data_IF_921573288080
#
_entry.id   IF_921573288080
#
_cell.length_a   1.000
_cell.length_b   1.000
_cell.length_c   1.000
_cell.angle_alpha   90.00
_cell.angle_beta   90.00
_cell.angle_gamma   90.00
#
_symmetry.space_group_name_H-M   'P 1'
#
loop_
_entity.id
_entity.type
_entity.pdbx_description
1 polymer ?
#
# COMPACT_ATOMS: atom_id res chain seq x y z
N UNK A 1 13.66 95.74 28.80
CA UNK A 1 12.49 95.83 29.70
C UNK A 1 12.32 93.98 30.23
N UNK A 2 12.60 94.19 31.02
CA UNK A 2 11.45 93.93 32.07
C UNK A 2 10.83 92.46 32.54
N UNK A 3 11.78 91.53 33.17
CA UNK A 3 11.60 91.61 34.84
C UNK A 3 10.36 90.08 34.80
N UNK A 4 10.87 88.99 35.74
CA UNK A 4 10.44 89.05 37.18
C UNK A 4 9.51 88.03 36.84
N UNK A 5 9.15 86.68 38.07
CA UNK A 5 9.74 86.26 39.32
C UNK A 5 9.26 84.97 39.06
N UNK A 6 10.02 83.97 39.74
CA UNK A 6 9.68 83.15 41.10
C UNK A 6 8.48 82.10 40.95
N UNK A 7 9.16 81.31 41.39
CA UNK A 7 8.82 80.75 42.88
C UNK A 7 8.22 79.11 42.71
N UNK A 8 8.37 78.19 43.57
CA UNK A 8 7.69 76.63 44.16
C UNK A 8 8.64 75.60 43.79
N UNK A 9 9.34 75.66 45.01
CA UNK A 9 10.21 74.19 45.12
C UNK A 9 9.05 72.97 45.48
N UNK A 10 9.36 72.02 45.14
CA UNK A 10 8.36 71.11 45.59
C UNK A 10 9.36 69.68 45.00
N UNK A 11 9.51 68.69 45.99
CA UNK A 11 10.41 67.78 45.89
C UNK A 11 10.05 66.72 45.15
N UNK A 12 10.65 66.09 44.21
CA UNK A 12 10.64 65.42 43.29
C UNK A 12 10.56 63.91 44.03
N UNK A 13 9.17 63.42 43.64
CA UNK A 13 8.95 62.26 44.55
C UNK A 13 10.12 61.23 43.70
N UNK A 14 10.76 60.26 44.15
CA UNK A 14 12.02 59.43 43.92
C UNK A 14 10.99 58.62 44.13
N UNK A 15 10.48 58.17 43.07
CA UNK A 15 9.91 56.98 42.88
C UNK A 15 10.90 55.40 43.00
N UNK A 16 10.21 54.76 44.21
CA UNK A 16 10.97 53.97 44.92
C UNK A 16 11.06 52.30 43.83
N UNK A 17 11.67 52.71 42.83
CA UNK A 17 11.66 51.14 42.31
C UNK A 17 11.74 49.94 42.95
N UNK A 18 10.52 49.14 42.85
CA UNK A 18 10.85 47.40 44.23
C UNK A 18 11.98 47.04 43.88
N UNK A 19 12.58 46.49 44.55
CA UNK A 19 13.81 45.77 44.63
C UNK A 19 13.28 44.64 43.51
N UNK A 20 14.19 44.80 42.39
CA UNK A 20 14.12 43.73 41.31
C UNK A 20 14.92 42.53 41.71
N UNK A 21 13.69 41.08 42.26
CA UNK A 21 14.24 39.97 43.17
C UNK A 21 16.01 39.53 42.38
N UNK A 22 16.94 39.24 42.92
CA UNK A 22 18.27 39.02 42.32
C UNK A 22 17.86 37.83 41.32
N UNK A 23 18.81 38.16 40.27
CA UNK A 23 18.24 37.34 39.07
C UNK A 23 19.55 36.35 39.33
N UNK A 24 19.17 35.03 39.17
CA UNK A 24 20.29 34.18 39.69
C UNK A 24 21.72 33.79 38.84
N UNK A 25 22.52 34.74 39.40
CA UNK A 25 24.08 34.23 39.13
C UNK A 25 24.15 33.02 37.90
N UNK A 26 24.76 33.01 36.97
CA UNK A 26 25.39 31.24 36.48
C UNK A 26 26.06 31.10 37.71
N UNK A 27 26.93 31.96 38.90
CA UNK A 27 27.61 31.57 39.63
C UNK A 27 26.91 30.93 40.96
N UNK A 28 25.39 31.03 41.50
CA UNK A 28 25.17 30.75 42.35
C UNK A 28 24.44 29.24 41.64
N UNK A 29 24.09 28.98 40.51
CA UNK A 29 23.72 27.69 40.21
C UNK A 29 24.76 26.89 40.07
N UNK A 30 26.02 27.53 39.48
CA UNK A 30 27.26 26.59 39.65
C UNK A 30 27.60 25.82 40.75
N UNK A 31 27.63 26.75 42.15
CA UNK A 31 27.98 26.76 43.37
C UNK A 31 26.93 25.93 44.05
N UNK A 32 25.60 25.72 43.58
CA UNK A 32 24.66 25.11 44.44
C UNK A 32 24.76 23.30 43.44
N UNK A 33 25.67 23.45 42.37
CA UNK A 33 25.53 22.31 41.91
C UNK A 33 27.06 21.59 42.68
N UNK A 34 27.98 22.27 42.48
CA UNK A 34 29.05 22.10 43.22
C UNK A 34 28.70 21.16 44.68
N UNK A 35 27.83 22.13 45.78
CA UNK A 35 27.52 21.62 46.92
C UNK A 35 26.67 20.32 47.22
N UNK A 36 25.50 20.02 45.95
CA UNK A 36 24.62 18.57 45.68
C UNK A 36 24.92 17.41 45.31
N UNK A 37 27.03 17.85 44.54
CA UNK A 37 27.30 16.21 43.89
C UNK A 37 26.58 15.26 44.71
N UNK A 38 26.72 14.77 45.73
CA UNK A 38 25.93 14.00 46.96
C UNK A 38 24.74 13.37 46.40
N UNK A 39 23.81 13.84 46.36
CA UNK A 39 22.41 14.11 45.82
C UNK A 39 22.53 13.57 44.43
N UNK A 40 23.01 14.52 43.73
CA UNK A 40 22.71 14.13 42.13
C UNK A 40 23.32 12.77 42.12
N UNK A 41 24.67 12.30 42.65
CA UNK A 41 25.10 10.93 42.62
C UNK A 41 24.10 10.00 42.90
N UNK A 42 22.86 10.22 44.23
CA UNK A 42 21.80 9.38 44.65
C UNK A 42 21.09 9.22 43.19
N UNK A 43 20.61 10.76 43.12
CA UNK A 43 19.62 10.46 42.42
C UNK A 43 19.79 9.77 41.00
N UNK A 44 21.09 10.27 40.01
CA UNK A 44 21.35 9.29 38.92
C UNK A 44 21.25 7.80 39.46
N UNK A 45 22.37 7.56 40.50
CA UNK A 45 22.61 6.03 40.91
C UNK A 45 21.03 5.18 41.08
N UNK A 46 20.09 5.97 41.23
CA UNK A 46 18.58 5.31 41.31
C UNK A 46 17.89 5.48 40.32
N UNK A 47 17.90 6.11 39.50
CA UNK A 47 17.41 6.17 38.13
C UNK A 47 18.23 5.11 37.26
N UNK A 48 19.62 4.92 37.21
CA UNK A 48 20.63 3.89 36.75
C UNK A 48 19.77 2.59 37.07
N UNK A 49 19.98 2.64 38.70
CA UNK A 49 18.93 1.03 39.05
C UNK A 49 17.55 0.79 38.54
N UNK A 50 16.66 1.78 38.66
CA UNK A 50 15.81 1.21 38.24
C UNK A 50 15.81 1.18 36.91
N UNK A 51 16.91 2.01 35.31
CA UNK A 51 16.91 1.59 33.96
C UNK A 51 17.42 -0.11 33.77
N UNK A 52 18.31 -0.27 34.85
CA UNK A 52 18.62 -1.98 34.92
C UNK A 52 17.27 -2.91 35.05
N UNK A 53 16.91 -2.43 36.32
CA UNK A 53 15.70 -2.97 36.51
C UNK A 53 14.91 -3.58 35.22
N UNK A 54 14.60 -1.99 35.01
CA UNK A 54 13.23 -2.03 33.51
C UNK A 54 14.36 -2.65 32.15
N UNK A 55 15.18 -2.70 32.00
CA UNK A 55 15.84 -3.40 31.25
C UNK A 55 15.85 -5.09 31.23
N UNK A 56 15.64 -5.60 32.44
CA UNK A 56 15.49 -7.26 32.72
C UNK A 56 14.37 -7.64 32.26
N UNK A 57 13.65 -6.70 33.34
CA UNK A 57 12.09 -6.99 33.04
C UNK A 57 11.01 -6.74 31.79
N UNK A 58 11.94 -6.18 30.97
CA UNK A 58 11.01 -6.41 29.72
C UNK A 58 11.69 -7.71 29.14
N UNK A 59 10.65 -8.07 28.33
CA UNK A 59 10.96 -9.68 27.17
C UNK A 59 11.46 -8.83 25.74
N UNK A 60 13.01 -9.75 25.96
CA UNK A 60 13.43 -9.90 24.34
C UNK A 60 12.18 -9.93 23.35
N UNK A 61 12.58 -9.04 22.13
CA UNK A 61 11.88 -8.68 20.52
C UNK A 61 13.01 -9.33 19.77
N UNK A 62 12.95 -10.53 18.96
CA UNK A 62 13.19 -10.70 18.06
C UNK A 62 12.53 -10.34 16.78
N UNK A 63 13.96 -10.22 15.84
CA UNK A 63 12.95 -9.47 14.53
C UNK A 63 13.50 -10.21 13.44
N UNK A 64 12.81 -11.19 12.81
CA UNK A 64 13.04 -11.86 11.34
C UNK A 64 12.88 -11.04 10.35
N UNK A 65 13.38 -11.09 9.56
CA UNK A 65 12.92 -10.66 7.71
C UNK A 65 13.19 -11.05 6.30
N UNK A 66 12.29 -11.42 5.55
CA UNK A 66 12.19 -11.76 4.48
C UNK A 66 12.19 -10.66 3.42
N UNK A 67 12.62 -11.30 2.34
CA UNK A 67 13.04 -10.50 1.37
C UNK A 67 12.08 -10.91 0.28
N UNK A 68 11.44 -10.12 -0.80
CA UNK A 68 10.85 -10.90 -1.65
C UNK A 68 11.05 -9.80 -3.70
N UNK A 69 10.95 -10.71 -4.18
CA UNK A 69 11.23 -9.49 -5.61
C UNK A 69 9.34 -9.72 -5.94
N UNK A 70 8.83 -8.97 -6.23
CA UNK A 70 7.07 -8.81 -6.70
C UNK A 70 7.47 -9.01 -8.81
N UNK A 71 6.98 -9.63 -8.92
CA UNK A 71 7.17 -10.17 -10.53
C UNK A 71 6.76 -8.80 -11.21
N UNK A 72 8.00 -8.97 -12.42
CA UNK A 72 8.29 -7.79 -12.93
C UNK A 72 7.34 -7.31 -14.30
N UNK A 73 5.79 -6.63 -14.31
CA UNK A 73 4.69 -6.11 -15.02
C UNK A 73 5.13 -6.65 -16.52
N UNK A 74 6.26 -5.92 -16.83
CA UNK A 74 6.56 -5.68 -18.25
C UNK A 74 6.91 -7.22 -18.91
N UNK A 75 7.41 -8.22 -18.17
CA UNK A 75 7.62 -9.69 -18.79
C UNK A 75 6.64 -10.77 -18.01
N UNK A 76 5.19 -10.49 -17.41
CA UNK A 76 4.24 -11.84 -17.18
C UNK A 76 3.09 -11.14 -18.03
N UNK A 77 2.48 -12.43 -18.21
CA UNK A 77 0.94 -12.60 -18.12
C UNK A 77 -0.05 -11.92 -17.71
N UNK A 78 0.50 -10.98 -16.85
CA UNK A 78 -0.42 -10.26 -15.60
C UNK A 78 0.33 -8.48 -16.22
N UNK A 79 1.12 -8.22 -16.63
CA UNK A 79 1.27 -6.77 -16.79
C UNK A 79 0.06 -5.90 -17.54
N UNK A 80 -0.67 -6.61 -18.13
CA UNK A 80 -1.72 -6.57 -18.75
C UNK A 80 -2.97 -6.51 -18.07
N UNK A 81 -3.06 -7.27 -16.69
CA UNK A 81 -4.33 -7.35 -16.06
C UNK A 81 -4.24 -6.94 -14.45
N UNK A 82 -2.96 -6.43 -13.75
CA UNK A 82 -2.20 -5.64 -13.03
C UNK A 82 -2.84 -4.26 -13.02
N UNK A 83 -2.51 -3.67 -14.25
CA UNK A 83 -3.03 -2.37 -14.07
C UNK A 83 -4.58 -2.09 -13.70
N UNK A 84 -5.29 -2.94 -14.29
CA UNK A 84 -6.83 -2.88 -13.56
C UNK A 84 -6.87 -3.49 -12.25
N UNK A 85 -5.81 -3.80 -11.32
CA UNK A 85 -6.24 -4.42 -10.30
C UNK A 85 -5.52 -2.90 -9.42
N UNK A 86 -4.75 -2.36 -9.73
CA UNK A 86 -4.08 -0.77 -9.73
C UNK A 86 -5.43 -0.07 -9.19
N UNK A 87 -6.52 0.26 -10.46
CA UNK A 87 -7.32 1.12 -10.36
C UNK A 87 -8.31 0.38 -8.93
N UNK A 88 -8.52 -1.15 -9.42
CA UNK A 88 -10.01 -1.57 -8.15
C UNK A 88 -9.07 -1.24 -6.98
N UNK A 89 -7.77 -1.85 -6.44
CA UNK A 89 -7.31 -1.29 -5.15
C UNK A 89 -7.18 0.10 -4.84
N UNK A 90 -6.64 0.78 -5.55
CA UNK A 90 -6.53 2.20 -5.70
C UNK A 90 -8.35 3.13 -5.33
N UNK A 91 -9.27 2.29 -5.91
CA UNK A 91 -10.82 3.49 -5.30
C UNK A 91 -11.38 2.84 -4.58
N UNK A 92 -10.75 1.46 -4.47
CA UNK A 92 -11.94 0.79 -2.80
C UNK A 92 -10.40 1.25 -1.37
N UNK A 93 -9.56 1.76 -1.50
CA UNK A 93 -8.55 1.99 -0.58
C UNK A 93 -8.55 3.88 -0.54
N UNK A 94 -8.72 4.10 -1.41
CA UNK A 94 -8.62 5.88 -1.61
C UNK A 94 -7.14 6.48 -1.59
N UNK A 95 -5.71 5.94 -2.02
CA UNK A 95 -4.85 5.67 -2.24
C UNK A 95 -4.49 5.88 -3.63
N UNK A 96 -4.00 6.88 -4.00
CA UNK A 96 -3.11 7.09 -5.64
C UNK A 96 -1.63 6.03 -5.11
N UNK A 97 -1.65 5.18 -5.55
CA UNK A 97 -0.68 3.94 -5.65
C UNK A 97 0.19 4.48 -6.97
N UNK A 98 1.42 5.03 -6.45
CA UNK A 98 2.29 5.61 -7.26
C UNK A 98 3.50 4.70 -8.14
N UNK A 99 3.36 3.29 -7.39
CA UNK A 99 4.09 2.46 -8.42
C UNK A 99 3.66 1.22 -7.68
N UNK A 100 4.06 0.07 -8.41
CA UNK A 100 3.49 -1.30 -8.69
C UNK A 100 3.60 -1.99 -7.39
N UNK A 101 5.06 -1.86 -7.07
CA UNK A 101 5.15 -2.24 -5.61
C UNK A 101 3.97 -1.87 -4.34
N UNK A 102 3.66 -0.36 -3.93
CA UNK A 102 2.27 -0.01 -3.14
C UNK A 102 1.31 -0.82 -2.90
N UNK A 103 1.07 -1.48 -4.46
CA UNK A 103 -0.31 -2.46 -4.46
C UNK A 103 0.47 -3.88 -3.85
N UNK A 104 1.68 -4.68 -3.57
CA UNK A 104 1.58 -5.85 -3.09
C UNK A 104 1.49 -5.67 -1.37
N UNK A 105 2.24 -4.37 -1.24
CA UNK A 105 2.12 -3.60 0.49
C UNK A 105 0.89 -3.82 0.69
N UNK A 106 -0.13 -3.30 0.18
CA UNK A 106 -1.80 -3.08 0.34
C UNK A 106 -2.05 -4.62 0.24
N UNK A 107 -2.29 -5.27 0.18
CA UNK A 107 -2.18 -6.68 -0.50
C UNK A 107 -1.86 -7.70 0.81
N UNK A 108 -0.71 -7.24 1.00
CA UNK A 108 -0.18 -7.82 2.58
C UNK A 108 -0.84 -7.61 3.83
N UNK A 109 -1.42 -6.20 3.72
CA UNK A 109 -2.10 -5.74 4.95
C UNK A 109 -3.33 -5.65 4.66
N UNK A 110 -4.06 -6.53 3.86
CA UNK A 110 -5.40 -6.69 3.60
C UNK A 110 -5.78 -8.10 4.56
N UNK A 111 -7.28 -7.82 5.16
CA UNK A 111 -7.66 -8.16 6.32
C UNK A 111 -8.15 -9.90 6.00
N UNK A 112 -7.95 -10.51 4.37
CA UNK A 112 -7.97 -11.73 4.09
C UNK A 112 -6.82 -12.63 4.72
N UNK A 113 -5.51 -11.59 4.33
CA UNK A 113 -3.77 -12.02 4.74
C UNK A 113 -3.98 -11.99 5.99
N UNK A 114 -4.68 -11.22 6.62
CA UNK A 114 -4.12 -10.83 7.95
C UNK A 114 -4.84 -11.72 9.27
N UNK A 115 -6.16 -11.80 8.47
CA UNK A 115 -7.31 -13.07 9.67
C UNK A 115 -6.71 -14.65 8.96
N UNK A 116 -6.33 -14.93 7.96
CA UNK A 116 -5.22 -16.04 7.62
C UNK A 116 -4.30 -16.34 8.73
N UNK A 117 -3.41 -15.06 8.60
CA UNK A 117 -2.21 -15.50 9.70
C UNK A 117 -2.71 -15.95 11.10
N UNK A 118 -3.81 -14.51 11.49
CA UNK A 118 -4.05 -14.44 12.64
C UNK A 118 -4.70 -15.87 13.29
N UNK A 119 -5.19 -16.56 12.42
CA UNK A 119 -5.84 -18.19 12.82
C UNK A 119 -4.80 -19.08 12.77
N UNK A 120 -3.92 -18.67 11.78
CA UNK A 120 -2.54 -20.41 11.80
C UNK A 120 -1.76 -19.87 12.84
N UNK A 121 -1.46 -18.95 13.54
CA UNK A 121 -0.82 -18.97 14.73
C UNK A 121 -1.34 -18.38 15.74
N UNK A 122 -2.71 -18.86 15.63
CA UNK A 122 -3.55 -18.50 17.09
C UNK A 122 -3.00 -17.54 17.45
N UNK A 123 -2.53 -16.38 17.01
CA UNK A 123 -2.37 -14.54 17.45
C UNK A 123 -2.76 -13.94 18.37
N UNK A 124 -4.35 -14.37 18.38
CA UNK A 124 -5.34 -13.95 19.53
C UNK A 124 -4.71 -14.56 20.90
N UNK A 125 -4.67 -15.61 21.17
CA UNK A 125 -4.11 -15.82 22.53
C UNK A 125 -2.69 -15.53 22.84
N UNK A 126 -1.57 -15.66 21.53
CA UNK A 126 -0.79 -15.05 21.83
C UNK A 126 -0.15 -13.81 22.41
N UNK A 127 -1.07 -12.76 21.73
CA UNK A 127 -1.22 -11.26 22.13
C UNK A 127 -2.24 -10.80 23.08
N UNK A 128 -2.64 -12.07 23.31
CA UNK A 128 -3.54 -11.52 24.67
C UNK A 128 -4.51 -10.98 24.03
N UNK A 129 -5.26 -10.77 23.12
CA UNK A 129 -6.55 -9.99 22.85
C UNK A 129 -7.98 -10.90 22.44
N UNK A 130 -8.82 -10.16 22.57
CA UNK A 130 -10.20 -10.96 22.85
C UNK A 130 -10.85 -10.63 20.94
N UNK A 131 -10.59 -9.63 20.43
CA UNK A 131 -11.62 -9.55 18.90
C UNK A 131 -10.31 -9.67 18.01
N UNK A 132 -10.92 -9.60 16.81
CA UNK A 132 -10.13 -9.86 15.42
C UNK A 132 -9.56 -8.55 14.83
N UNK A 133 -10.67 -7.64 15.59
CA UNK A 133 -10.16 -6.20 15.00
C UNK A 133 -8.70 -6.17 15.99
N UNK A 134 -8.51 -6.20 17.61
CA UNK A 134 -7.27 -6.18 18.42
C UNK A 134 -6.09 -6.88 17.95
N UNK A 135 -6.12 -8.13 17.04
CA UNK A 135 -5.42 -8.58 16.54
C UNK A 135 -4.83 -8.36 15.31
N UNK A 136 -5.16 -7.88 14.52
CA UNK A 136 -5.26 -7.18 13.24
C UNK A 136 -4.41 -6.44 13.53
N UNK A 137 -4.87 -5.03 14.22
CA UNK A 137 -3.59 -4.05 15.25
C UNK A 137 -2.56 -4.03 15.60
N UNK A 138 -2.79 -5.73 16.44
CA UNK A 138 -1.39 -5.37 17.11
C UNK A 138 -0.44 -6.39 16.51
N UNK A 139 -1.01 -6.99 15.19
CA UNK A 139 -0.27 -7.41 13.75
C UNK A 139 0.51 -6.80 13.42
N UNK A 140 -0.38 -5.49 12.80
CA UNK A 140 0.01 -4.28 12.18
C UNK A 140 1.33 -3.58 13.02
N UNK A 141 1.24 -3.84 14.25
CA UNK A 141 2.36 -2.72 15.03
C UNK A 141 3.61 -3.37 15.58
N UNK A 142 3.56 -4.89 14.75
CA UNK A 142 4.41 -5.98 14.58
C UNK A 142 5.32 -6.45 13.38
N UNK A 143 4.55 -6.13 12.55
CA UNK A 143 4.86 -6.65 11.04
C UNK A 143 5.39 -5.62 10.45
N UNK A 144 6.36 -4.83 10.04
CA UNK A 144 6.84 -4.30 9.56
C UNK A 144 6.96 -4.40 8.04
N UNK A 145 6.45 -3.91 6.80
CA UNK A 145 6.11 -4.17 5.55
C UNK A 145 7.25 -3.12 5.01
N UNK A 146 7.83 -3.15 4.21
CA UNK A 146 9.16 -1.61 3.56
C UNK A 146 9.21 -2.30 2.20
N UNK A 147 8.92 -1.29 0.99
CA UNK A 147 9.67 -1.17 -0.05
C UNK A 147 11.09 -0.15 -0.46
N UNK A 148 11.86 -1.18 -1.15
CA UNK A 148 13.39 -0.23 -1.38
C UNK A 148 12.40 0.72 -3.00
N UNK A 149 12.48 1.91 -2.81
CA UNK A 149 12.66 2.19 -4.71
C UNK A 149 13.57 1.91 -5.49
N UNK A 150 14.51 2.00 -4.78
CA UNK A 150 15.93 1.76 -5.75
C UNK A 150 15.84 0.38 -6.45
N UNK A 151 15.65 -0.51 -5.41
CA UNK A 151 15.80 -2.25 -6.27
C UNK A 151 14.83 -2.59 -6.32
N UNK A 152 13.25 -1.93 -6.27
CA UNK A 152 11.67 -2.56 -6.45
C UNK A 152 11.65 -3.89 -4.85
N UNK A 153 12.67 -4.24 -4.22
CA UNK A 153 12.15 -5.23 -3.58
C UNK A 153 11.58 -5.00 -2.56
N UNK A 154 10.73 -6.35 -2.02
CA UNK A 154 9.94 -5.75 -0.67
C UNK A 154 10.03 -6.13 0.13
N UNK A 155 10.34 -6.00 1.84
CA UNK A 155 10.59 -6.66 2.82
C UNK A 155 9.96 -6.75 3.81
N UNK A 156 9.69 -7.61 4.47
CA UNK A 156 8.77 -7.64 5.52
C UNK A 156 9.77 -8.70 6.45
N UNK A 157 9.75 -7.39 7.97
CA UNK A 157 10.24 -8.07 9.11
C UNK A 157 8.88 -8.07 10.27
N UNK A 158 8.69 -8.87 10.90
CA UNK A 158 8.16 -9.89 11.95
C UNK A 158 8.77 -9.67 13.12
N UNK A 159 8.47 -9.35 14.12
CA UNK A 159 8.76 -9.08 15.25
C UNK A 159 8.35 -9.88 16.34
N UNK A 160 8.57 -10.81 16.73
CA UNK A 160 7.48 -11.76 18.40
C UNK A 160 8.77 -11.63 18.93
N UNK A 161 8.62 -12.39 20.39
CA UNK A 161 9.28 -12.66 21.62
C UNK A 161 9.85 -13.89 21.18
N UNK A 162 9.44 -14.86 20.24
CA UNK A 162 10.09 -16.07 19.82
C UNK A 162 10.97 -16.04 18.14
N UNK A 163 12.04 -16.18 18.38
CA UNK A 163 13.09 -16.31 17.38
C UNK A 163 12.40 -17.03 15.97
N UNK A 164 11.44 -18.19 16.58
CA UNK A 164 11.15 -19.23 15.55
C UNK A 164 10.09 -18.85 14.79
N UNK A 165 9.29 -18.01 15.59
CA UNK A 165 7.74 -17.45 15.39
C UNK A 165 8.26 -16.31 14.38
N UNK A 166 8.86 -15.86 14.85
CA UNK A 166 9.01 -14.20 14.36
C UNK A 166 9.23 -14.64 12.42
N UNK A 167 10.73 -15.55 12.72
CA UNK A 167 10.70 -16.33 11.33
C UNK A 167 9.97 -16.89 10.36
N UNK A 168 8.53 -17.62 11.23
CA UNK A 168 7.82 -18.23 10.40
C UNK A 168 6.87 -17.60 10.32
N UNK A 169 6.09 -16.49 10.68
CA UNK A 169 5.49 -15.29 10.34
C UNK A 169 5.59 -14.36 9.51
N UNK A 170 7.00 -14.53 9.81
CA UNK A 170 7.52 -13.49 8.07
C UNK A 170 7.61 -14.47 6.68
N UNK A 171 7.69 -15.06 6.77
CA UNK A 171 7.70 -16.33 5.78
C UNK A 171 6.46 -16.51 5.23
N UNK A 172 5.24 -16.69 6.50
CA UNK A 172 3.46 -16.91 6.22
C UNK A 172 3.33 -15.75 6.05
N UNK A 173 3.52 -14.31 5.69
CA UNK A 173 3.11 -13.44 4.80
C UNK A 173 3.21 -13.93 3.14
N UNK A 174 4.52 -14.31 3.14
CA UNK A 174 5.39 -14.56 1.61
C UNK A 174 4.38 -15.76 1.48
N UNK A 175 3.98 -16.56 1.96
CA UNK A 175 3.12 -17.97 1.01
C UNK A 175 1.74 -17.40 1.21
N UNK A 176 1.51 -16.38 2.23
CA UNK A 176 -0.10 -16.04 1.97
C UNK A 176 -0.15 -15.35 0.90
N UNK A 177 0.57 -14.04 0.52
CA UNK A 177 0.67 -13.34 -0.42
C UNK A 177 0.60 -14.63 -1.85
N UNK A 178 1.65 -15.00 -1.95
CA UNK A 178 1.78 -16.25 -3.32
C UNK A 178 0.60 -16.70 -3.32
N UNK A 179 -0.37 -17.29 -2.17
CA UNK A 179 -1.34 -18.09 -2.59
C UNK A 179 -2.55 -17.13 -2.71
N UNK A 180 -2.95 -15.78 -2.72
CA UNK A 180 -3.55 -14.89 -2.82
C UNK A 180 -3.72 -14.48 -4.35
N UNK A 181 -2.26 -14.24 -5.23
CA UNK A 181 -1.91 -13.76 -6.36
C UNK A 181 -2.07 -15.02 -6.85
N UNK A 182 -1.67 -16.58 -6.57
CA UNK A 182 -2.27 -17.60 -7.46
C UNK A 182 -3.53 -17.72 -7.86
N UNK A 183 -4.75 -17.29 -6.49
CA UNK A 183 -5.97 -17.11 -6.93
C UNK A 183 -6.62 -16.62 -7.91
N UNK A 184 -6.35 -15.51 -7.35
CA UNK A 184 -6.80 -14.00 -8.35
C UNK A 184 -6.10 -14.70 -10.20
N UNK A 185 -5.03 -14.94 -9.81
CA UNK A 185 -4.59 -15.20 -11.87
C UNK A 185 -5.42 -16.45 -12.23
N UNK A 186 -5.44 -17.54 -11.11
CA UNK A 186 -6.35 -18.81 -11.49
C UNK A 186 -7.78 -18.33 -12.11
N UNK A 187 -8.49 -17.91 -11.53
CA UNK A 187 -9.76 -17.23 -11.46
C UNK A 187 -9.85 -15.86 -12.72
N UNK A 188 -9.16 -15.00 -13.08
CA UNK A 188 -8.52 -14.32 -14.38
C UNK A 188 -8.84 -15.01 -16.02
N UNK A 189 -7.85 -16.27 -15.42
CA UNK A 189 -7.09 -16.92 -16.62
C UNK A 189 -8.89 -18.12 -16.86
N UNK A 190 -9.37 -18.67 -15.50
CA UNK A 190 -10.66 -19.47 -16.13
C UNK A 190 -11.61 -18.54 -16.67
N UNK A 191 -11.65 -16.90 -16.00
CA UNK A 191 -13.26 -16.27 -16.42
C UNK A 191 -12.83 -15.78 -18.00
N UNK A 192 -11.51 -15.89 -18.86
CA UNK A 192 -10.98 -15.67 -19.76
C UNK A 192 -11.12 -16.32 -20.83
N UNK A 193 -11.01 -17.88 -20.27
CA UNK A 193 -11.10 -19.15 -20.92
C UNK A 193 -12.66 -19.28 -21.35
N UNK A 194 -13.57 -19.48 -19.97
CA UNK A 194 -14.92 -19.26 -20.24
C UNK A 194 -15.75 -18.91 -21.51
N UNK A 195 -15.00 -17.33 -21.55
CA UNK A 195 -15.49 -16.36 -22.33
C UNK A 195 -15.25 -16.63 -23.54
N UNK A 196 -14.05 -17.01 -23.80
CA UNK A 196 -13.81 -17.17 -24.94
C UNK A 196 -14.39 -18.41 -25.72
N UNK A 197 -14.35 -19.50 -24.72
CA UNK A 197 -15.26 -20.88 -25.09
C UNK A 197 -16.73 -20.75 -25.55
N UNK A 198 -17.09 -19.50 -24.82
CA UNK A 198 -18.49 -18.90 -25.24
C UNK A 198 -18.50 -18.57 -26.74
N UNK A 199 -17.31 -17.48 -27.18
CA UNK A 199 -17.50 -16.91 -27.94
C UNK A 199 -17.07 -18.00 -29.33
N UNK A 200 -16.40 -18.57 -29.16
CA UNK A 200 -16.34 -19.99 -29.89
C UNK A 200 -17.41 -20.17 -30.26
N UNK A 201 -18.09 -20.96 -29.77
CA UNK A 201 -19.16 -21.61 -29.60
C UNK A 201 -20.27 -20.94 -30.69
N UNK A 202 -20.66 -19.60 -30.31
CA UNK A 202 -21.34 -18.63 -30.85
C UNK A 202 -20.67 -18.60 -32.53
N UNK A 203 -19.09 -18.07 -32.77
CA UNK A 203 -18.98 -18.05 -34.66
C UNK A 203 -18.75 -19.38 -35.13
N UNK A 204 -19.20 -20.60 -34.08
CA UNK A 204 -19.41 -21.75 -35.03
C UNK A 204 -20.63 -22.06 -35.62
N UNK A 205 -21.37 -21.67 -34.73
CA UNK A 205 -22.98 -21.30 -35.01
C UNK A 205 -23.42 -20.73 -36.38
N UNK A 206 -22.97 -19.19 -36.62
CA UNK A 206 -22.67 -18.34 -37.30
C UNK A 206 -21.99 -19.01 -38.36
N UNK A 207 -20.61 -19.26 -38.79
CA UNK A 207 -19.99 -20.52 -39.67
C UNK A 207 -21.31 -21.39 -40.49
N UNK A 208 -21.62 -22.13 -39.70
CA UNK A 208 -22.44 -23.04 -39.96
C UNK A 208 -23.83 -22.72 -40.70
N UNK A 209 -24.16 -21.58 -40.05
CA UNK A 209 -25.13 -21.30 -40.84
C UNK A 209 -24.75 -20.22 -42.02
N UNK A 210 -23.56 -19.47 -42.28
CA UNK A 210 -23.13 -19.02 -43.13
C UNK A 210 -22.89 -20.10 -44.96
N UNK A 211 -22.58 -20.78 -44.30
CA UNK A 211 -21.89 -22.18 -44.87
C UNK A 211 -23.29 -22.70 -46.14
N UNK A 212 -24.50 -22.82 -44.80
CA UNK A 212 -25.85 -23.20 -45.52
C UNK A 212 -26.43 -22.64 -46.52
N UNK A 213 -25.85 -21.19 -45.80
CA UNK A 213 -26.34 -19.96 -47.10
C UNK A 213 -25.39 -20.58 -48.31
N UNK A 214 -24.59 -20.04 -48.12
CA UNK A 214 -23.75 -20.35 -49.42
C UNK A 214 -24.27 -21.45 -50.26
N UNK A 215 -24.03 -22.55 -49.74
CA UNK A 215 -24.38 -23.69 -50.11
C UNK A 215 -26.12 -23.62 -51.32
N UNK A 216 -27.25 -23.09 -50.26
CA UNK A 216 -28.52 -22.76 -51.26
C UNK A 216 -28.15 -21.98 -52.23
N UNK A 217 -27.67 -20.72 -52.24
CA UNK A 217 -27.34 -20.00 -52.84
C UNK A 217 -26.21 -20.19 -54.18
N UNK A 218 -25.69 -21.32 -54.03
CA UNK A 218 -24.74 -21.95 -54.98
C UNK A 218 -25.59 -22.97 -55.71
N UNK A 219 -26.31 -23.84 -55.20
CA UNK A 219 -26.92 -24.40 -55.64
C UNK A 219 -28.23 -24.03 -57.10
N UNK A 220 -28.55 -22.68 -56.69
CA UNK A 220 -29.58 -21.61 -57.55
C UNK A 220 -28.58 -21.08 -58.34
N UNK A 221 -27.79 -20.14 -58.57
CA UNK A 221 -26.99 -20.00 -59.33
C UNK A 221 -26.08 -20.48 -60.63
N UNK A 222 -25.86 -22.03 -59.63
CA UNK A 222 -25.05 -22.43 -61.20
C UNK A 222 -23.60 -22.01 -60.95
N UNK A 223 -23.01 -21.63 -60.55
CA UNK A 223 -21.62 -21.30 -60.28
C UNK A 223 -20.57 -21.75 -59.72
N UNK A 224 -19.94 -22.73 -59.96
CA UNK A 224 -19.24 -23.63 -59.45
C UNK A 224 -17.92 -23.02 -58.73
N UNK A 225 -17.26 -22.24 -59.32
CA UNK A 225 -15.88 -21.32 -59.33
C UNK A 225 -15.34 -19.97 -58.82
N UNK A 226 -14.96 -19.61 -58.27
CA UNK A 226 -14.64 -18.35 -58.03
C UNK A 226 -13.08 -18.23 -58.48
N UNK A 227 -12.69 -17.21 -59.50
CA UNK A 227 -11.22 -16.91 -59.63
C UNK A 227 -10.26 -16.95 -58.96
N UNK A 228 -9.39 -17.30 -59.10
CA UNK A 228 -7.87 -17.69 -58.27
C UNK A 228 -7.71 -15.83 -57.20
N UNK A 229 -8.26 -15.33 -58.13
CA UNK A 229 -7.46 -13.10 -57.40
C UNK A 229 -8.88 -13.03 -56.70
N UNK A 230 -9.79 -13.53 -56.85
CA UNK A 230 -10.80 -13.07 -56.51
C UNK A 230 -10.70 -13.69 -54.83
N UNK A 231 -10.52 -14.96 -54.70
CA UNK A 231 -10.69 -15.85 -53.81
C UNK A 231 -9.24 -15.31 -52.83
N UNK A 232 -8.04 -14.63 -53.23
CA UNK A 232 -6.92 -14.27 -52.47
C UNK A 232 -7.75 -12.32 -51.70
N UNK A 233 -8.17 -12.14 -52.81
CA UNK A 233 -8.86 -11.16 -52.03
C UNK A 233 -10.02 -11.17 -51.20
N UNK A 234 -10.72 -11.94 -50.97
CA UNK A 234 -11.90 -12.34 -50.40
C UNK A 234 -10.94 -12.96 -48.87
N UNK A 235 -10.07 -14.22 -48.82
CA UNK A 235 -9.62 -14.40 -48.15
C UNK A 235 -8.81 -13.23 -47.28
N UNK A 236 -7.87 -12.16 -47.81
CA UNK A 236 -7.44 -11.13 -47.07
C UNK A 236 -8.62 -10.61 -46.58
N UNK A 237 -9.38 -9.96 -46.80
CA UNK A 237 -10.28 -9.13 -46.45
C UNK A 237 -11.28 -10.13 -45.26
N UNK A 238 -11.09 -11.10 -45.04
CA UNK A 238 -11.92 -11.92 -43.98
C UNK A 238 -11.10 -11.72 -43.10
N UNK A 239 -9.80 -11.96 -42.87
CA UNK A 239 -8.34 -12.05 -42.29
C UNK A 239 -8.58 -10.10 -41.38
N UNK A 240 -8.45 -9.74 -42.06
CA UNK A 240 -8.76 -8.24 -41.61
C UNK A 240 -9.67 -7.77 -40.59
N UNK A 241 -10.94 -8.37 -41.49
CA UNK A 241 -12.53 -8.08 -40.22
C UNK A 241 -12.28 -9.82 -39.03
N UNK A 242 -11.95 -10.64 -39.38
CA UNK A 242 -11.47 -11.59 -38.19
C UNK A 242 -11.04 -11.01 -37.33
N UNK A 243 -9.55 -10.38 -37.55
CA UNK A 243 -8.85 -9.48 -36.51
C UNK A 243 -9.48 -8.12 -35.74
N UNK A 244 -10.41 -7.67 -36.40
CA UNK A 244 -11.16 -6.42 -36.25
C UNK A 244 -11.89 -7.30 -35.01
N UNK A 245 -13.12 -7.97 -35.41
CA UNK A 245 -13.85 -8.78 -34.67
C UNK A 245 -13.05 -9.26 -33.43
N UNK A 246 -12.20 -9.70 -33.52
CA UNK A 246 -11.38 -10.78 -32.25
C UNK A 246 -11.19 -9.14 -31.52
N UNK A 247 -10.72 -7.83 -31.97
CA UNK A 247 -10.44 -7.07 -31.42
C UNK A 247 -11.59 -6.16 -30.35
N UNK A 248 -12.29 -6.13 -31.30
CA UNK A 248 -13.90 -6.04 -30.82
C UNK A 248 -14.32 -6.33 -29.79
N UNK A 249 -14.20 -7.71 -29.95
CA UNK A 249 -14.32 -8.62 -28.55
C UNK A 249 -13.48 -8.61 -27.16
N UNK A 250 -12.20 -8.58 -27.78
CA UNK A 250 -11.35 -8.12 -26.44
C UNK A 250 -12.01 -6.70 -25.85
N UNK A 251 -12.06 -5.69 -26.89
CA UNK A 251 -12.24 -4.28 -25.96
C UNK A 251 -13.49 -4.32 -25.23
N UNK A 252 -14.21 -5.29 -25.70
CA UNK A 252 -15.88 -5.93 -24.84
C UNK A 252 -15.72 -6.33 -23.68
N UNK A 253 -14.65 -7.20 -23.86
CA UNK A 253 -14.54 -8.14 -22.19
C UNK A 253 -13.40 -6.92 -21.26
N UNK A 254 -12.73 -5.98 -21.77
CA UNK A 254 -11.92 -5.06 -21.22
C UNK A 254 -13.27 -4.10 -20.45
N UNK A 255 -14.03 -3.78 -21.71
CA UNK A 255 -15.23 -2.83 -21.08
C UNK A 255 -15.94 -2.84 -19.58
N UNK A 256 -16.35 -4.48 -19.53
CA UNK A 256 -16.85 -5.13 -18.18
C UNK A 256 -16.30 -4.61 -17.18
N UNK A 257 -14.48 -4.27 -16.75
CA UNK A 257 -13.79 -3.72 -15.82
C UNK A 257 -12.79 -2.97 -15.74
N UNK A 258 -12.55 -2.29 -16.85
CA UNK A 258 -11.07 -1.23 -17.01
C UNK A 258 -12.37 0.01 -17.63
N UNK A 259 -12.36 1.02 -16.96
CA UNK A 259 -12.33 2.69 -17.46
C UNK A 259 -11.95 2.73 -19.19
N UNK A 260 -12.45 3.67 -19.71
CA UNK A 260 -12.00 4.25 -20.65
C UNK A 260 -10.76 5.00 -20.77
N UNK A 261 -10.26 5.55 -19.94
CA UNK A 261 -8.69 6.05 -19.93
C UNK A 261 -7.65 5.23 -19.31
N UNK A 262 -8.11 3.69 -19.32
CA UNK A 262 -7.05 2.46 -19.18
C UNK A 262 -5.77 2.71 -20.58
N UNK A 263 -4.84 2.92 -20.42
CA UNK A 263 -3.84 2.68 -21.49
C UNK A 263 -4.07 1.30 -22.91
N UNK A 264 -4.40 0.80 -22.01
CA UNK A 264 -4.73 -0.92 -22.96
C UNK A 264 -6.05 -0.74 -23.80
N UNK A 265 -6.88 -0.20 -23.35
CA UNK A 265 -8.55 0.06 -23.81
C UNK A 265 -7.97 1.23 -25.15
N UNK A 266 -7.69 2.17 -24.53
CA UNK A 266 -6.72 3.26 -25.77
C UNK A 266 -6.29 2.28 -26.67
N UNK A 267 -5.10 1.33 -26.19
CA UNK A 267 -3.97 1.03 -27.18
C UNK A 267 -4.95 0.13 -28.16
N UNK A 268 -5.85 -0.55 -27.62
CA UNK A 268 -6.91 -1.38 -28.68
C UNK A 268 -8.25 -0.69 -29.26
N UNK A 269 -8.44 0.27 -28.98
CA UNK A 269 -9.11 1.49 -29.49
C UNK A 269 -7.98 2.06 -30.94
N UNK A 270 -7.01 1.85 -30.70
CA UNK A 270 -6.19 2.76 -31.85
C UNK A 270 -6.12 1.78 -32.86
N UNK A 271 -5.97 0.38 -32.73
CA UNK A 271 -5.81 -0.98 -33.54
C UNK A 271 -7.12 -1.38 -33.83
N UNK A 272 -8.17 -1.14 -33.51
CA UNK A 272 -9.43 -1.39 -33.80
C UNK A 272 -9.76 -0.57 -35.41
N UNK A 273 -9.16 0.73 -34.47
CA UNK A 273 -9.22 2.00 -35.94
C UNK A 273 -8.40 1.89 -36.91
N UNK A 274 -7.29 1.51 -37.01
CA UNK A 274 -6.36 0.78 -38.05
C UNK A 274 -6.78 -0.15 -38.64
N UNK A 275 -7.54 -1.26 -38.18
CA UNK A 275 -7.76 -2.37 -38.89
C UNK A 275 -9.82 -1.94 -39.88
N UNK A 276 -9.89 -1.08 -39.13
CA UNK A 276 -11.04 -0.51 -39.74
C UNK A 276 -10.75 0.12 -41.01
N UNK A 277 -9.49 1.01 -40.94
CA UNK A 277 -8.73 1.99 -42.05
C UNK A 277 -8.71 0.93 -43.12
N UNK A 278 -8.02 -0.04 -42.50
CA UNK A 278 -7.26 -1.28 -43.61
C UNK A 278 -8.21 -2.01 -44.48
N UNK A 279 -9.49 -2.17 -43.82
CA UNK A 279 -10.67 -2.76 -44.34
C UNK A 279 -10.83 -1.96 -45.41
N UNK A 280 -11.50 -0.95 -44.99
CA UNK A 280 -12.40 0.44 -46.06
C UNK A 280 -11.16 0.30 -47.19
N UNK A 281 -10.02 0.42 -47.29
CA UNK A 281 -9.14 0.38 -48.47
C UNK A 281 -9.50 -0.90 -49.65
N UNK A 282 -9.42 -1.84 -48.17
CA UNK A 282 -9.32 -3.02 -49.10
C UNK A 282 -10.46 -3.25 -50.18
N UNK A 283 -12.00 -2.80 -49.25
CA UNK A 283 -12.93 -3.05 -49.52
C UNK A 283 -13.90 -2.08 -50.74
N UNK A 284 -12.99 -0.49 -50.55
CA UNK A 284 -13.02 0.43 -51.90
C UNK A 284 -12.37 -0.13 -53.05
N UNK A 285 -11.17 -0.96 -52.85
CA UNK A 285 -10.82 -1.60 -54.06
C UNK A 285 -11.46 -2.59 -54.86
N UNK A 286 -11.84 -3.32 -53.95
CA UNK A 286 -12.65 -4.75 -54.79
C UNK A 286 -13.89 -4.07 -55.42
N UNK A 287 -14.60 -2.97 -54.60
CA UNK A 287 -15.73 -2.40 -55.55
C UNK A 287 -15.55 -2.32 -56.48
N UNK A 288 -14.32 -2.00 -56.84
CA UNK A 288 -14.10 -1.29 -58.50
C UNK A 288 -14.43 -2.57 -59.57
N UNK A 289 -13.76 -3.92 -58.91
CA UNK A 289 -13.53 -5.34 -60.39
C UNK A 289 -14.76 -6.20 -60.32
N UNK A 290 -16.00 -5.89 -59.36
CA UNK A 290 -17.20 -6.62 -59.60
C UNK A 290 -18.20 -6.07 -60.44
N UNK A 291 -18.40 -6.41 -61.57
CA UNK A 291 -19.20 -6.11 -62.90
C UNK A 291 -20.02 -7.94 -63.12
N UNK A 292 -21.04 -8.45 -62.21
CA UNK A 292 -21.91 -9.59 -62.74
C UNK A 292 -23.42 -9.41 -62.64
N UNK A 293 -23.75 -10.93 -62.92
CA UNK A 293 -25.33 -10.93 -62.87
C UNK A 293 -25.79 -10.59 -61.05
N UNK A 294 -26.61 -10.03 -60.98
CA UNK A 294 -27.76 -10.27 -59.29
C UNK A 294 -27.18 -11.65 -58.48
N UNK A 295 -27.57 -12.48 -58.96
CA UNK A 295 -27.22 -13.93 -58.99
C UNK A 295 -26.04 -14.12 -58.38
N UNK A 296 -25.04 -13.90 -59.38
CA UNK A 296 -23.29 -14.35 -59.00
C UNK A 296 -23.13 -13.42 -57.95
N UNK A 297 -23.50 -11.79 -57.98
CA UNK A 297 -22.97 -11.28 -56.67
C UNK A 297 -23.94 -11.85 -55.61
N UNK A 298 -24.99 -11.87 -55.63
CA UNK A 298 -25.81 -12.50 -53.95
C UNK A 298 -24.34 -13.76 -53.59
N UNK A 299 -24.16 -14.65 -54.60
CA UNK A 299 -23.09 -15.90 -54.39
C UNK A 299 -22.35 -15.11 -53.48
N UNK A 300 -21.28 -14.74 -54.08
CA UNK A 300 -20.07 -13.80 -54.14
C UNK A 300 -20.03 -13.59 -52.52
N UNK A 301 -21.16 -12.68 -52.52
CA UNK A 301 -20.96 -11.96 -50.94
C UNK A 301 -21.98 -13.10 -49.56
N UNK A 302 -22.27 -14.49 -49.92
CA UNK A 302 -22.28 -15.61 -49.40
C UNK A 302 -21.03 -16.08 -49.27
N UNK A 303 -20.14 -16.59 -49.80
CA UNK A 303 -18.74 -16.90 -50.20
C UNK A 303 -17.88 -16.02 -49.22
N UNK A 304 -17.84 -14.51 -49.48
CA UNK A 304 -17.15 -13.49 -48.74
C UNK A 304 -17.58 -13.65 -46.92
N UNK A 305 -18.44 -13.91 -46.68
CA UNK A 305 -19.41 -14.19 -45.11
C UNK A 305 -19.15 -15.51 -44.64
N UNK A 306 -19.05 -16.68 -46.01
CA UNK A 306 -18.67 -18.06 -44.92
C UNK A 306 -17.30 -17.84 -44.97
N UNK A 307 -16.11 -17.29 -45.68
CA UNK A 307 -14.86 -17.13 -45.45
C UNK A 307 -14.54 -16.07 -44.35
N UNK A 308 -15.27 -15.10 -44.15
CA UNK A 308 -15.17 -14.02 -42.68
C UNK A 308 -15.16 -14.84 -41.78
N UNK A 309 -16.63 -15.50 -41.37
CA UNK A 309 -17.07 -16.88 -40.39
C UNK A 309 -16.13 -17.90 -40.00
N UNK A 310 -15.51 -18.65 -41.19
CA UNK A 310 -14.50 -19.30 -41.08
C UNK A 310 -13.24 -18.55 -40.46
N UNK A 311 -12.20 -17.74 -41.04
CA UNK A 311 -11.59 -16.54 -40.38
C UNK A 311 -11.58 -16.26 -39.10
N UNK A 312 -13.21 -16.09 -38.21
CA UNK A 312 -13.44 -15.55 -37.34
C UNK A 312 -13.29 -16.84 -36.44
N UNK A 313 -13.91 -18.01 -36.77
CA UNK A 313 -13.31 -19.44 -35.60
C UNK A 313 -11.99 -19.50 -35.96
N UNK A 314 -11.10 -19.61 -36.44
CA UNK A 314 -9.75 -19.74 -36.56
C UNK A 314 -8.99 -18.92 -35.33
N UNK A 315 -8.87 -17.58 -36.24
CA UNK A 315 -8.79 -16.83 -34.89
C UNK A 315 -9.55 -16.43 -33.22
N UNK A 316 -10.41 -16.96 -33.08
CA UNK A 316 -10.92 -17.15 -31.85
C UNK A 316 -10.61 -18.13 -31.19
N UNK A 317 -10.19 -19.66 -32.24
CA UNK A 317 -9.84 -20.77 -31.26
C UNK A 317 -8.57 -20.51 -31.14
N UNK A 318 -7.29 -19.95 -32.43
CA UNK A 318 -5.93 -19.73 -31.88
C UNK A 318 -6.20 -19.17 -30.29
N UNK A 319 -6.90 -18.25 -29.93
CA UNK A 319 -7.16 -17.22 -28.63
C UNK A 319 -7.50 -18.23 -27.37
N UNK A 320 -8.42 -19.14 -27.97
CA UNK A 320 -8.99 -20.05 -26.76
C UNK A 320 -7.57 -20.90 -26.20
N UNK A 321 -7.12 -21.31 -27.13
CA UNK A 321 -5.67 -22.46 -26.93
C UNK A 321 -4.11 -21.37 -26.48
N UNK A 322 -4.41 -20.25 -26.44
CA UNK A 322 -3.29 -19.35 -25.53
C UNK A 322 -3.98 -19.07 -24.68
N UNK A 323 -5.39 -19.01 -23.96
CA UNK A 323 -5.97 -19.05 -22.42
C UNK A 323 -5.71 -19.86 -21.95
N UNK A 324 -6.00 -21.49 -22.61
CA UNK A 324 -5.84 -22.66 -21.64
C UNK A 324 -4.32 -22.83 -21.27
N UNK A 325 -3.43 -22.46 -22.19
CA UNK A 325 -1.83 -22.90 -21.47
C UNK A 325 -1.73 -21.42 -20.85
N UNK A 326 -2.36 -20.20 -20.93
CA UNK A 326 -2.05 -19.29 -19.91
C UNK A 326 -2.84 -19.57 -18.62
N UNK A 327 -3.38 -20.51 -18.55
CA UNK A 327 -4.25 -20.89 -17.32
C UNK A 327 -3.80 -22.37 -16.86
N UNK A 328 -3.09 -22.88 -17.56
CA UNK A 328 -2.60 -24.09 -17.03
C UNK A 328 -0.54 -23.74 -16.54
N UNK A 329 -0.13 -22.71 -17.12
CA UNK A 329 0.66 -21.62 -16.77
C UNK A 329 0.92 -20.95 -15.61
N UNK A 330 0.10 -20.97 -14.60
CA UNK A 330 -0.73 -19.68 -13.54
C UNK A 330 0.18 -20.50 -12.65
N UNK A 331 1.34 -20.22 -12.15
CA UNK A 331 1.88 -20.50 -11.17
C UNK A 331 2.51 -19.82 -10.26
N UNK A 332 3.34 -19.70 -8.97
CA UNK A 332 3.60 -19.15 -8.50
C UNK A 332 4.21 -17.72 -8.61
N UNK A 333 3.75 -16.23 -8.71
CA UNK A 333 4.26 -15.31 -9.22
C UNK A 333 4.95 -14.38 -8.06
N UNK A 334 5.38 -15.02 -6.98
CA UNK A 334 6.00 -14.19 -6.25
C UNK A 334 7.55 -15.05 -5.87
N UNK A 335 8.53 -14.01 -5.67
CA UNK A 335 9.90 -14.90 -5.98
C UNK A 335 10.51 -14.26 -4.75
N UNK A 336 10.84 -15.49 -3.53
CA UNK A 336 10.94 -15.22 -1.83
C UNK A 336 12.59 -14.82 -2.36
N UNK A 337 13.42 -13.98 -2.06
CA UNK A 337 14.83 -13.76 -2.72
C UNK A 337 15.57 -14.56 -1.16
N UNK A 338 14.90 -13.60 -0.59
CA UNK A 338 15.73 -14.25 1.07
C UNK A 338 14.39 -15.01 1.92
N UNK A 339 15.06 -15.81 2.34
CA UNK A 339 13.78 -16.67 3.35
C UNK A 339 14.13 -16.04 4.74
N UNK A 340 13.72 -15.82 5.45
CA UNK A 340 13.55 -15.75 6.99
C UNK A 340 13.97 -16.77 7.74
N UNK A 341 15.06 -16.31 8.61
CA UNK A 341 16.13 -17.58 9.38
C UNK A 341 15.62 -16.58 10.49
N UNK A 342 15.40 -17.45 11.62
CA UNK A 342 15.35 -17.45 13.93
C UNK A 342 16.31 -16.61 13.82
N UNK A 343 16.44 -15.51 14.06
CA UNK A 343 17.71 -14.52 14.15
C UNK A 343 18.47 -14.91 15.64
N UNK A 344 19.52 -15.09 16.25
CA UNK A 344 20.36 -15.35 16.98
C UNK A 344 20.62 -14.00 18.33
N UNK A 345 20.48 -12.61 17.71
CA UNK A 345 20.21 -11.75 18.51
C UNK A 345 19.20 -10.72 19.02
N UNK A 346 18.46 -10.26 20.03
CA UNK A 346 17.40 -9.92 19.87
C UNK A 346 17.60 -8.43 19.37
N UNK A 347 16.39 -7.66 18.67
CA UNK A 347 16.26 -6.70 18.14
C UNK A 347 16.31 -5.07 18.82
N UNK A 348 15.13 -5.71 19.72
CA UNK A 348 14.73 -4.64 21.07
C UNK A 348 14.48 -5.52 22.48
N UNK A 349 14.53 -4.78 23.51
CA UNK A 349 14.83 -3.29 23.85
C UNK A 349 16.45 -3.35 23.55
N UNK A 350 16.92 -2.15 22.89
CA UNK A 350 18.49 -1.85 23.05
C UNK A 350 19.03 -1.77 24.32
N UNK A 351 19.29 -2.63 25.46
CA UNK A 351 19.85 -2.53 26.54
C UNK A 351 20.47 -1.31 26.93
N UNK A 352 21.51 -0.65 25.97
CA UNK A 352 22.35 0.23 26.08
C UNK A 352 21.50 1.27 25.99
N UNK A 353 20.93 1.72 25.23
CA UNK A 353 19.55 2.78 25.01
C UNK A 353 18.89 3.48 26.54
N UNK A 354 18.50 2.39 26.79
CA UNK A 354 18.07 2.56 28.39
C UNK A 354 18.57 2.64 29.15
N UNK A 355 19.56 2.08 29.42
CA UNK A 355 20.94 2.75 30.72
C UNK A 355 21.48 4.45 30.34
N UNK A 356 21.71 4.78 28.72
CA UNK A 356 22.04 5.71 28.42
C UNK A 356 20.93 7.12 28.74
N UNK A 357 19.55 6.68 28.08
CA UNK A 357 17.97 7.65 28.72
C UNK A 357 18.33 7.78 29.95
N UNK A 358 18.31 6.40 31.13
CA UNK A 358 18.14 6.25 32.06
C UNK A 358 19.42 7.43 33.09
N UNK A 359 20.26 7.47 32.68
CA UNK A 359 21.88 8.16 32.75
C UNK A 359 21.13 10.22 32.42
N UNK A 360 20.53 10.19 31.31
CA UNK A 360 20.83 11.45 31.22
C UNK A 360 19.07 12.02 31.60
N UNK A 361 18.28 11.31 31.80
CA UNK A 361 17.19 11.59 32.42
C UNK A 361 17.22 11.67 33.81
N UNK A 362 17.96 10.64 35.01
CA UNK A 362 18.70 11.12 36.26
C UNK A 362 18.76 12.06 36.26
N UNK A 363 20.31 12.79 35.53
CA UNK A 363 21.05 13.97 35.57
C UNK A 363 20.24 15.03 35.31
N UNK A 364 19.31 14.85 34.77
CA UNK A 364 17.91 16.63 34.82
C UNK A 364 17.52 16.39 35.71
N UNK A 365 16.63 15.68 35.76
CA UNK A 365 16.18 15.15 37.43
C UNK A 365 16.77 15.50 38.15
N UNK A 366 18.34 15.39 38.60
CA UNK A 366 19.16 15.56 39.81
C UNK A 366 19.03 17.12 39.85
N UNK A 367 19.60 17.49 38.20
CA UNK A 367 20.25 19.13 38.72
C UNK A 367 18.56 20.07 39.38
N UNK A 368 18.09 19.80 38.33
CA UNK A 368 16.42 20.48 38.65
C UNK A 368 16.01 19.88 40.44
N UNK A 369 16.21 18.97 40.98
CA UNK A 369 15.80 18.83 42.14
C UNK A 369 17.29 19.73 43.26
N UNK A 370 18.21 19.58 42.67
CA UNK A 370 19.37 20.26 43.14
C UNK A 370 18.85 21.92 43.23
N UNK A 371 18.67 22.24 42.17
CA UNK A 371 18.28 23.82 42.00
C UNK A 371 16.85 24.08 43.04
N UNK A 372 15.51 23.09 42.62
CA UNK A 372 14.77 23.36 43.29
C UNK A 372 14.88 23.56 45.14
N UNK A 373 15.27 22.44 45.54
CA UNK A 373 16.03 22.46 47.17
C UNK A 373 16.74 23.65 47.36
N UNK A 374 17.68 24.62 46.67
CA UNK A 374 18.38 25.72 46.53
C UNK A 374 17.50 26.93 46.92
N UNK A 375 17.10 26.84 46.07
CA UNK A 375 15.53 28.26 45.62
C UNK A 375 14.39 27.79 47.43
N UNK A 376 13.87 26.64 47.39
CA UNK A 376 13.27 26.27 48.71
C UNK A 376 14.19 26.68 50.29
N UNK A 377 15.36 26.34 50.32
CA UNK A 377 16.12 26.89 51.13
C UNK A 377 15.68 28.81 51.36
N UNK A 378 16.42 28.95 50.09
CA UNK A 378 16.22 30.82 50.11
C UNK A 378 15.17 31.36 50.67
N UNK A 379 13.82 30.59 49.99
CA UNK A 379 12.46 31.37 50.23
C UNK A 379 12.11 30.74 51.54
N UNK A 380 12.28 29.76 52.70
CA UNK A 380 11.94 29.68 53.91
C UNK A 380 13.46 30.54 54.90
N UNK A 381 14.42 30.60 54.30
CA UNK A 381 14.97 31.95 54.80
C UNK A 381 14.44 32.73 54.73
N UNK A 382 14.25 33.70 53.76
CA UNK A 382 13.58 35.04 53.36
C UNK A 382 12.26 34.87 54.34
N UNK A 383 11.35 33.57 54.18
CA UNK A 383 10.31 33.66 55.06
C UNK A 383 10.63 33.64 56.64
N UNK A 384 11.67 33.34 56.98
CA UNK A 384 11.81 33.11 59.03
C UNK A 384 12.17 34.48 58.52
N UNK A 385 13.07 35.21 57.87
CA UNK A 385 13.11 37.11 58.02
C UNK A 385 12.50 37.79 58.19
N UNK A 386 11.76 37.68 57.27
CA UNK A 386 10.22 38.57 57.14
C UNK A 386 8.59 38.03 58.13
N UNK A 387 9.09 36.97 59.08
CA UNK A 387 8.26 36.70 59.90
C UNK A 387 6.97 36.25 59.09
N UNK A 388 6.56 36.12 58.49
CA UNK A 388 5.46 35.36 57.67
C UNK A 388 5.68 33.74 57.90
N UNK A 389 6.33 33.44 58.09
CA UNK A 389 6.40 31.53 58.73
C UNK A 389 5.10 30.97 59.85
N UNK A 390 4.08 31.94 60.27
CA UNK A 390 3.07 31.74 60.85
C UNK A 390 2.11 32.08 60.29
N UNK A 391 1.81 32.85 59.12
CA UNK A 391 1.19 32.94 58.16
C UNK A 391 0.58 31.81 57.27
N UNK A 392 2.01 31.50 56.77
CA UNK A 392 1.68 30.42 55.83
C UNK A 392 1.49 29.20 55.94
N UNK A 393 2.03 28.70 57.47
CA UNK A 393 1.54 28.04 58.96
C UNK A 393 -0.50 28.02 58.67
N UNK A 394 -1.17 28.94 59.13
CA UNK A 394 -2.18 29.11 59.33
C UNK A 394 -2.95 29.18 57.86
N UNK A 395 -2.47 28.92 56.60
CA UNK A 395 -2.88 28.92 55.22
C UNK A 395 -3.07 27.82 55.40
N UNK A 396 -2.28 27.04 55.61
CA UNK A 396 -2.24 25.35 55.52
C UNK A 396 -2.53 24.40 56.61
N UNK A 397 -3.16 24.75 57.35
CA UNK A 397 -3.81 24.37 58.19
C UNK A 397 -5.51 24.30 57.20
N UNK A 398 -5.79 22.90 57.12
CA UNK A 398 -7.34 22.47 56.89
C UNK A 398 -8.01 22.37 58.30
N UNK A 399 -8.37 23.40 58.39
CA UNK A 399 -9.76 23.67 59.78
C UNK A 399 -11.00 22.37 59.52
N UNK A 400 -10.94 21.03 59.43
CA UNK A 400 -12.34 20.44 59.93
C UNK A 400 -12.97 20.84 60.47
N UNK A 401 -14.53 21.99 60.19
CA UNK A 401 -15.06 22.55 60.71
C UNK A 401 -16.20 21.11 60.88
N UNK A 402 -15.96 20.52 62.28
CA UNK A 402 -16.88 19.32 62.41
C UNK A 402 -18.33 19.99 63.12
N UNK A 403 -19.26 19.81 61.64
CA UNK A 403 -20.99 20.07 62.19
C UNK A 403 -21.18 19.34 63.42
N UNK A 404 -21.60 19.44 64.10
CA UNK A 404 -22.31 18.41 65.15
C UNK A 404 -23.39 19.27 64.68
N UNK A 405 -24.54 18.44 64.32
CA UNK A 405 -26.16 18.26 65.02
C UNK A 405 -26.59 16.60 64.33
#
# INVERSE_FOLDING_TARGET
MAELETGGDGPADVGQSAPVGPALSHADVLIALGHGKGLIARIVAATVLLGIALALVLPPIYQASTVLLPPDESRGLFGHSMSSLDVIAGAAMGIEMKTPGELYVALLKSTSIEDGLIRQFDLRKRYRVDTMHAARKALQSRVNITIDKKSGLLTIAADDTDPAVAAELANAHVAALAKLLERIAVTQAQQRRAFLEKEVAKARIALANAQDAYVKLQAKSGIVSVDADTQLAIRHSAEIRSLLAAKQIELSSLGTYATAENPQVKRIEAEVSTLKAQLEKIENGDAASLRGSDAGMATLRSYREMKYQESVVDVLSRQLELARVDEAKSGPLVQQVDVAAPPERKAKPSRLLILLASVAGGFVLAVTAVIGRAFGRQAVERARRSGDLARLRHAWTITFKRTRS
#
